data_IF_180125231898
#
_entry.id   IF_180125231898
#
_cell.length_a   1.000
_cell.length_b   1.000
_cell.length_c   1.000
_cell.angle_alpha   90.00
_cell.angle_beta   90.00
_cell.angle_gamma   90.00
#
_symmetry.space_group_name_H-M   'P 1'
#
loop_
_entity.id
_entity.type
_entity.pdbx_description
1 polymer ?
#
# COMPACT_ATOMS: atom_id res chain seq x y z
N UNK A 1 14.82 15.20 8.51
CA UNK A 1 13.76 15.62 7.31
C UNK A 1 13.85 14.00 7.09
N UNK A 2 12.34 13.26 7.36
CA UNK A 2 12.21 11.63 6.88
C UNK A 2 12.62 11.69 5.43
N UNK A 3 13.44 10.37 5.49
CA UNK A 3 13.93 9.96 3.94
C UNK A 3 12.48 8.84 3.52
N UNK A 4 12.41 8.71 2.45
CA UNK A 4 11.54 8.06 1.65
C UNK A 4 10.89 6.75 1.97
N UNK A 5 12.29 6.11 2.49
CA UNK A 5 12.54 4.58 3.17
C UNK A 5 11.61 4.17 4.39
N UNK A 6 11.97 5.42 5.48
CA UNK A 6 10.44 5.71 6.79
C UNK A 6 9.50 6.04 6.31
N UNK A 7 8.90 6.75 5.67
CA UNK A 7 7.52 6.66 5.58
C UNK A 7 7.07 5.47 4.40
N UNK A 8 7.80 4.72 3.80
CA UNK A 8 7.48 3.75 3.46
C UNK A 8 7.07 2.69 4.47
N UNK A 9 7.70 2.56 5.29
CA UNK A 9 7.43 1.47 6.11
C UNK A 9 6.84 2.03 7.45
N UNK A 10 6.44 3.17 7.59
CA UNK A 10 5.63 3.46 8.56
C UNK A 10 4.16 3.37 7.81
N UNK A 11 3.41 3.75 6.85
CA UNK A 11 2.76 3.94 6.35
C UNK A 11 2.53 2.33 5.89
N UNK A 12 3.34 0.70 5.72
CA UNK A 12 3.46 -0.52 5.88
C UNK A 12 2.73 -0.61 7.33
N UNK A 13 2.71 0.22 8.13
CA UNK A 13 1.46 -0.28 9.17
C UNK A 13 0.03 -0.52 9.03
N UNK A 14 -0.45 0.51 7.80
CA UNK A 14 -1.66 0.66 7.41
C UNK A 14 -2.38 -1.24 7.68
N UNK A 15 -1.48 -2.35 6.60
CA UNK A 15 -2.24 -3.49 6.82
C UNK A 15 -2.43 -3.96 7.90
N UNK A 16 -2.05 -3.40 9.37
CA UNK A 16 -1.90 -4.35 10.55
C UNK A 16 -3.24 -3.46 11.05
N UNK A 17 -3.76 -2.42 10.89
CA UNK A 17 -4.77 -1.17 11.21
C UNK A 17 -5.91 -1.96 10.38
N UNK A 18 -5.94 -2.48 9.21
CA UNK A 18 -7.12 -3.01 8.50
C UNK A 18 -7.37 -4.19 9.26
N UNK A 19 -6.62 -5.59 9.19
CA UNK A 19 -6.78 -6.48 10.00
C UNK A 19 -7.12 -6.32 11.49
N UNK A 20 -6.78 -5.53 12.00
CA UNK A 20 -7.19 -4.67 13.53
C UNK A 20 -8.74 -4.75 13.38
N UNK A 21 -9.05 -3.56 12.63
CA UNK A 21 -10.36 -3.35 12.29
C UNK A 21 -11.33 -4.20 11.99
N UNK A 22 -10.59 -5.31 11.03
CA UNK A 22 -11.63 -6.64 10.78
C UNK A 22 -11.66 -7.27 11.70
N UNK A 23 -11.17 -7.70 12.83
CA UNK A 23 -10.91 -8.54 13.60
C UNK A 23 -12.03 -7.96 14.81
N UNK A 24 -12.31 -6.50 15.11
CA UNK A 24 -12.21 -5.97 16.33
C UNK A 24 -14.31 -5.43 15.73
N UNK A 25 -14.20 -5.62 14.40
CA UNK A 25 -15.56 -5.07 14.01
C UNK A 25 -16.37 -6.60 13.34
N UNK A 26 -15.79 -7.74 13.91
CA UNK A 26 -16.05 -9.03 13.30
C UNK A 26 -16.86 -9.12 11.97
N UNK A 27 -16.51 -8.27 10.97
CA UNK A 27 -16.49 -8.43 9.44
C UNK A 27 -15.77 -9.51 9.06
N UNK A 28 -14.65 -10.13 9.31
CA UNK A 28 -13.42 -11.09 8.94
C UNK A 28 -12.76 -12.04 10.43
N UNK A 29 -13.14 -13.29 10.05
CA UNK A 29 -12.57 -14.32 10.71
C UNK A 29 -11.12 -14.02 10.32
N UNK A 30 -10.19 -13.61 11.03
CA UNK A 30 -8.97 -13.95 10.84
C UNK A 30 -7.91 -15.11 11.15
N UNK A 31 -7.24 -15.63 10.28
CA UNK A 31 -6.48 -16.93 10.59
C UNK A 31 -5.00 -16.55 10.76
N UNK A 32 -4.60 -17.06 11.68
CA UNK A 32 -3.39 -17.07 12.29
C UNK A 32 -2.50 -16.95 10.75
N UNK A 33 -2.23 -17.35 10.00
CA UNK A 33 -2.10 -17.34 8.44
C UNK A 33 -1.65 -15.95 7.84
N UNK A 34 -3.05 -15.07 8.02
CA UNK A 34 -3.56 -13.68 7.82
C UNK A 34 -2.83 -12.74 8.54
N UNK A 35 -2.11 -12.72 9.81
CA UNK A 35 -1.12 -12.39 10.76
C UNK A 35 -0.19 -12.46 10.37
N UNK A 36 0.44 -13.90 10.37
CA UNK A 36 1.74 -14.67 9.60
C UNK A 36 2.30 -13.56 8.69
N UNK A 37 1.24 -13.71 7.18
CA UNK A 37 1.50 -13.03 6.04
C UNK A 37 1.45 -11.45 6.40
N UNK A 38 1.03 -10.86 7.10
CA UNK A 38 1.44 -9.24 7.35
C UNK A 38 2.48 -9.10 8.55
N UNK A 39 3.22 -9.87 8.73
CA UNK A 39 4.41 -10.24 9.70
C UNK A 39 5.29 -10.16 8.87
N UNK A 40 4.91 -11.19 8.16
CA UNK A 40 6.26 -11.49 6.61
C UNK A 40 6.51 -10.52 5.63
N UNK A 41 5.31 -9.94 5.30
CA UNK A 41 5.12 -8.58 4.33
C UNK A 41 5.67 -7.51 5.07
N UNK A 42 5.70 -6.96 6.39
CA UNK A 42 6.59 -6.00 6.69
C UNK A 42 7.45 -5.85 6.90
N UNK A 43 8.43 -7.20 7.04
CA UNK A 43 9.58 -7.39 7.33
C UNK A 43 10.31 -7.35 6.02
N UNK A 44 9.41 -8.14 4.59
CA UNK A 44 10.30 -7.81 3.62
C UNK A 44 10.21 -6.87 3.54
N UNK A 45 9.03 -5.89 3.36
CA UNK A 45 9.23 -3.99 3.17
C UNK A 45 9.77 -3.24 4.04
N UNK A 46 10.11 -3.74 5.18
CA UNK A 46 11.27 -2.81 5.61
C UNK A 46 12.68 -3.52 5.35
N UNK A 47 12.94 -4.31 4.79
CA UNK A 47 14.43 -4.84 4.47
C UNK A 47 14.30 -4.06 2.84
N UNK A 48 13.47 -4.42 1.79
CA UNK A 48 13.14 -3.20 0.18
C UNK A 48 13.69 -1.92 0.85
N UNK A 49 12.83 -1.70 1.63
CA UNK A 49 12.69 -0.03 2.13
C UNK A 49 14.67 0.66 2.43
N UNK A 50 15.11 -0.41 3.66
CA UNK A 50 16.44 0.22 3.72
C UNK A 50 17.59 -0.61 3.05
N UNK A 51 17.14 -1.12 2.22
CA UNK A 51 18.47 -2.13 1.52
C UNK A 51 19.75 -2.91 2.73
N UNK A 52 19.27 -2.97 3.53
CA UNK A 52 19.85 -3.66 4.87
C UNK A 52 20.64 -2.26 5.82
N UNK A 53 20.46 -0.93 4.92
CA UNK A 53 21.10 0.01 5.91
C UNK A 53 20.36 0.72 7.23
N UNK A 54 20.56 0.28 8.60
CA UNK A 54 20.07 0.75 9.45
C UNK A 54 20.35 1.85 10.26
N UNK A 55 21.73 2.25 9.58
CA UNK A 55 22.07 3.64 10.16
C UNK A 55 21.02 5.12 10.06
N UNK A 56 20.09 4.41 8.60
CA UNK A 56 19.73 5.56 8.36
C UNK A 56 18.01 5.88 8.67
N UNK A 57 17.65 5.17 9.62
CA UNK A 57 16.50 5.06 10.16
C UNK A 57 16.04 6.28 11.48
N UNK A 58 16.92 7.43 11.20
CA UNK A 58 16.58 8.80 12.35
C UNK A 58 14.65 8.61 12.05
N UNK A 59 14.12 8.46 13.07
CA UNK A 59 12.80 8.78 13.40
C UNK A 59 12.38 9.93 14.12
N UNK A 60 12.12 11.15 13.78
CA UNK A 60 11.90 12.11 14.49
C UNK A 60 10.53 11.78 14.76
N UNK A 61 9.79 12.49 16.21
CA UNK A 61 8.13 12.45 17.07
C UNK A 61 7.05 12.85 15.28
N UNK A 62 8.27 14.06 15.12
CA UNK A 62 6.85 14.07 13.58
C UNK A 62 6.85 13.66 12.36
N UNK A 63 7.86 12.47 11.87
CA UNK A 63 7.63 11.92 10.90
C UNK A 63 7.32 10.39 11.43
N UNK A 64 7.35 10.13 12.83
CA UNK A 64 6.74 9.51 12.92
C UNK A 64 4.99 9.29 13.27
N UNK A 65 4.50 10.58 13.79
CA UNK A 65 2.83 10.91 13.66
C UNK A 65 2.52 11.13 12.42
N UNK A 66 3.21 11.68 11.40
CA UNK A 66 2.63 11.61 10.03
C UNK A 66 2.85 10.33 8.97
N UNK A 67 3.79 10.00 9.82
CA UNK A 67 3.96 8.37 9.09
C UNK A 67 2.89 7.59 9.80
N UNK A 68 2.03 7.31 10.72
CA UNK A 68 1.18 6.40 11.22
C UNK A 68 -0.04 7.40 10.54
N UNK A 69 -0.06 8.62 10.58
CA UNK A 69 -1.86 8.98 9.87
C UNK A 69 -1.97 8.85 8.08
N UNK A 70 -0.44 8.61 8.06
CA UNK A 70 -0.18 7.39 6.11
C UNK A 70 -0.80 6.20 6.54
N UNK A 71 -0.48 5.55 7.66
CA UNK A 71 -1.07 4.14 7.70
C UNK A 71 -2.39 3.94 7.55
N UNK A 72 -2.79 5.00 8.54
CA UNK A 72 -4.62 4.94 8.91
C UNK A 72 -4.80 5.86 7.70
N UNK A 73 -4.65 6.29 6.81
CA UNK A 73 -4.85 6.99 5.10
C UNK A 73 -5.31 5.81 4.68
N UNK A 74 -3.95 5.26 4.33
CA UNK A 74 -4.21 3.64 3.66
C UNK A 74 -4.87 2.35 4.28
N UNK A 75 -4.90 2.38 5.38
CA UNK A 75 -5.78 1.61 6.00
C UNK A 75 -7.76 2.06 5.86
N UNK A 76 -7.98 3.12 5.90
CA UNK A 76 -9.06 4.01 5.24
C UNK A 76 -9.35 3.73 3.89
N UNK A 77 -8.51 4.19 2.67
CA UNK A 77 -8.77 4.01 1.72
C UNK A 77 -9.11 2.65 1.22
N UNK A 78 -8.73 1.46 2.09
CA UNK A 78 -8.37 0.06 1.75
C UNK A 78 -10.47 -0.35 1.93
N UNK A 79 -10.53 0.30 3.48
CA UNK A 79 -11.62 -0.47 4.23
C UNK A 79 -12.83 0.36 3.86
N UNK A 80 -13.13 1.91 3.72
CA UNK A 80 -14.07 2.85 3.25
C UNK A 80 -14.66 2.49 2.34
N UNK A 81 -13.99 2.28 0.40
CA UNK A 81 -14.75 2.08 -0.20
C UNK A 81 -14.95 0.68 -0.74
N UNK A 82 -14.63 -0.60 0.86
CA UNK A 82 -15.67 -2.01 0.35
C UNK A 82 -17.36 -1.91 0.09
N UNK A 83 -18.01 -1.39 0.78
CA UNK A 83 -19.27 -1.25 0.74
C UNK A 83 -19.82 -0.26 -0.91
N UNK A 84 -18.99 0.39 -0.96
CA UNK A 84 -19.16 1.58 -2.01
C UNK A 84 -19.36 1.02 -3.82
N UNK A 85 -17.64 0.09 -3.50
CA UNK A 85 -17.80 -0.58 -4.82
C UNK A 85 -18.62 -1.51 -5.10
N UNK A 86 -19.50 -2.39 -4.03
CA UNK A 86 -20.73 -2.84 -4.49
C UNK A 86 -21.51 -2.15 -4.93
N UNK A 87 -21.83 -0.94 -4.53
CA UNK A 87 -23.15 -0.52 -5.37
C UNK A 87 -22.87 0.42 -6.09
N UNK A 88 -21.71 1.24 -6.59
CA UNK A 88 -21.23 2.08 -7.33
C UNK A 88 -20.20 1.91 -8.08
N UNK A 89 -20.15 2.17 -9.58
CA UNK A 89 -19.18 2.13 -10.24
C UNK A 89 -17.77 2.48 -9.71
N UNK A 90 -16.58 1.58 -9.57
CA UNK A 90 -15.32 1.91 -9.03
C UNK A 90 -14.09 2.85 -9.31
N UNK A 91 -14.55 3.58 -10.55
CA UNK A 91 -14.42 4.73 -11.19
C UNK A 91 -14.80 5.73 -10.54
N UNK A 92 -15.91 5.83 -10.61
CA UNK A 92 -16.87 6.60 -9.60
C UNK A 92 -16.31 6.73 -7.94
N UNK A 93 -15.91 5.85 -7.50
CA UNK A 93 -15.42 6.00 -6.12
C UNK A 93 -14.27 6.70 -5.98
N UNK A 94 -13.55 6.00 -7.02
CA UNK A 94 -11.77 6.31 -7.13
C UNK A 94 -11.50 7.75 -7.55
N UNK A 95 -12.96 8.43 -8.42
CA UNK A 95 -12.69 9.84 -8.67
C UNK A 95 -13.21 10.86 -7.96
N UNK A 96 -14.03 10.25 -7.44
CA UNK A 96 -14.67 11.57 -5.90
C UNK A 96 -13.85 11.26 -5.41
N UNK A 97 -13.10 9.91 -4.49
CA UNK A 97 -11.91 10.09 -3.64
C UNK A 97 -10.72 10.73 -3.69
N UNK A 98 -10.37 11.08 -4.90
CA UNK A 98 -9.46 11.64 -5.24
C UNK A 98 -9.58 12.99 -5.24
N UNK A 99 -10.46 13.76 -5.92
CA UNK A 99 -11.53 14.95 -6.24
C UNK A 99 -11.50 15.37 -5.03
N UNK A 100 -11.57 14.97 -3.70
CA UNK A 100 -11.84 15.36 -2.39
C UNK A 100 -10.91 15.44 -1.77
N UNK A 101 -10.00 14.44 -1.98
CA UNK A 101 -8.05 14.59 -1.58
C UNK A 101 -7.99 15.75 -1.58
N UNK A 102 -7.53 15.73 -3.20
CA UNK A 102 -6.97 17.04 -3.88
C UNK A 102 -7.42 18.35 -3.19
N UNK A 103 -8.79 18.54 -3.60
CA UNK A 103 -9.61 19.94 -3.23
C UNK A 103 -9.00 19.73 -1.23
N UNK A 104 -8.96 18.93 0.04
CA UNK A 104 -8.25 18.45 1.00
C UNK A 104 -7.47 19.04 1.12
N UNK A 105 -6.52 18.75 0.65
CA UNK A 105 -4.44 19.35 0.53
C UNK A 105 -4.42 20.42 0.03
N UNK A 106 -5.41 21.13 -0.68
CA UNK A 106 -5.29 22.54 -1.60
C UNK A 106 -5.73 23.06 -0.56
N UNK A 107 -6.46 23.02 0.47
CA UNK A 107 -7.02 23.86 1.67
C UNK A 107 -6.43 23.76 2.39
N UNK A 108 -5.31 22.90 3.13
CA UNK A 108 -4.02 22.81 3.81
C UNK A 108 -3.13 23.60 3.29
N UNK A 109 -2.58 23.33 2.48
CA UNK A 109 -1.14 23.72 1.78
C UNK A 109 -1.69 24.29 0.15
N UNK A 110 -2.45 25.74 0.07
CA UNK A 110 -2.07 26.01 -1.53
C UNK A 110 -1.05 26.87 -1.99
N UNK A 111 -0.10 25.44 -1.98
CA UNK A 111 1.23 26.41 -2.78
C UNK A 111 1.15 25.05 -4.07
N UNK A 112 1.51 25.87 -5.36
CA UNK A 112 1.85 25.06 -6.15
C UNK A 112 3.40 25.07 -6.70
N UNK A 113 3.80 24.12 -6.54
CA UNK A 113 5.33 24.16 -7.09
C UNK A 113 5.60 24.70 -8.39
N UNK A 114 6.61 25.77 -8.58
CA UNK A 114 6.94 26.17 -10.21
C UNK A 114 7.49 24.47 -10.81
N UNK A 115 6.46 24.23 -11.64
CA UNK A 115 7.19 23.06 -12.44
C UNK A 115 7.74 23.57 -13.77
N UNK A 116 8.85 23.35 -14.34
CA UNK A 116 9.28 24.12 -15.76
C UNK A 116 8.45 23.41 -17.15
N UNK A 117 8.13 24.46 -17.67
CA UNK A 117 7.28 23.88 -19.04
C UNK A 117 7.76 23.66 -19.83
N UNK A 118 7.83 22.69 -19.94
CA UNK A 118 8.54 21.32 -20.91
C UNK A 118 7.51 20.73 -21.40
N UNK A 119 8.20 20.15 -22.74
CA UNK A 119 6.88 18.85 -23.09
C UNK A 119 7.32 17.57 -22.47
N UNK A 120 8.43 17.48 -21.81
CA UNK A 120 8.86 16.08 -21.36
C UNK A 120 8.54 16.12 -20.29
N UNK A 121 8.32 17.21 -18.85
CA UNK A 121 8.05 17.25 -17.85
C UNK A 121 6.73 16.90 -17.78
N UNK A 122 5.32 17.48 -18.35
CA UNK A 122 4.23 17.54 -19.03
C UNK A 122 3.74 15.92 -19.26
N UNK A 123 4.99 15.84 -20.06
CA UNK A 123 4.62 13.77 -20.01
C UNK A 123 5.02 12.95 -18.90
N UNK A 124 5.58 13.55 -18.25
CA UNK A 124 6.23 12.79 -17.24
C UNK A 124 5.41 13.13 -15.86
N UNK A 125 4.65 13.82 -15.65
CA UNK A 125 3.64 14.48 -14.81
C UNK A 125 2.24 13.12 -15.45
N UNK A 126 1.94 13.80 -16.43
CA UNK A 126 1.02 12.67 -17.09
C UNK A 126 0.92 11.41 -16.99
N UNK A 127 2.55 10.94 -17.32
CA UNK A 127 2.52 9.38 -16.90
C UNK A 127 2.13 8.82 -15.50
N UNK A 128 2.98 9.75 -14.34
CA UNK A 128 2.77 9.44 -12.88
C UNK A 128 1.41 9.71 -12.45
N UNK A 129 0.24 10.44 -13.27
CA UNK A 129 -1.12 10.77 -12.84
C UNK A 129 -2.08 9.54 -13.57
N UNK A 130 -1.86 9.44 -14.16
CA UNK A 130 -2.20 8.03 -15.75
C UNK A 130 -1.96 6.47 -14.90
N UNK A 131 -0.57 6.35 -15.18
CA UNK A 131 -0.06 4.79 -14.94
C UNK A 131 0.39 4.82 -13.61
N UNK A 132 0.71 5.97 -12.78
CA UNK A 132 1.26 5.79 -11.45
C UNK A 132 0.29 5.69 -10.49
N UNK A 133 -1.32 6.53 -10.95
CA UNK A 133 -2.35 6.97 -9.58
C UNK A 133 -3.49 6.68 -10.90
N UNK A 134 -4.35 6.75 -11.66
CA UNK A 134 -4.90 6.68 -11.59
C UNK A 134 -5.70 5.17 -11.89
N UNK A 135 -5.00 4.43 -12.56
CA UNK A 135 -4.96 2.62 -13.04
C UNK A 135 -4.54 2.46 -11.64
N UNK A 136 -3.24 2.49 -10.99
CA UNK A 136 -3.31 1.47 -9.82
C UNK A 136 -4.95 1.74 -8.60
N UNK A 137 -4.70 3.02 -8.57
CA UNK A 137 -6.14 3.38 -7.51
C UNK A 137 -7.54 2.05 -8.31
N UNK A 138 -7.62 2.80 -9.37
CA UNK A 138 -9.01 1.57 -10.08
C UNK A 138 -8.73 0.43 -10.29
N UNK A 139 -7.66 -0.17 -10.39
CA UNK A 139 -7.46 -2.01 -10.21
C UNK A 139 -7.77 -2.22 -9.17
N UNK A 140 -7.19 -1.56 -7.84
CA UNK A 140 -7.06 -1.62 -6.27
C UNK A 140 -9.11 -1.45 -5.83
N UNK A 141 -9.43 -0.25 -6.08
CA UNK A 141 -10.96 -0.37 -5.82
C UNK A 141 -11.65 -1.31 -6.45
N UNK A 142 -11.48 -1.57 -8.06
CA UNK A 142 -12.23 -2.87 -8.44
C UNK A 142 -11.75 -4.15 -7.15
N UNK A 143 -10.72 -4.60 -7.48
CA UNK A 143 -10.38 -5.89 -6.82
C UNK A 143 -10.78 -5.90 -5.53
N UNK A 144 -11.67 -4.74 -4.38
CA UNK A 144 -12.23 -4.62 -3.33
C UNK A 144 -13.81 -5.43 -3.71
N UNK A 145 -14.28 -5.67 -4.68
CA UNK A 145 -15.32 -6.13 -4.95
C UNK A 145 -15.18 -7.64 -5.22
N UNK A 146 -14.20 -8.38 -5.10
CA UNK A 146 -14.31 -9.65 -5.10
C UNK A 146 -12.98 -10.39 -4.74
N UNK A 147 -12.00 -9.68 -4.09
CA UNK A 147 -11.28 -9.90 -3.28
C UNK A 147 -11.18 -9.46 -1.70
N UNK A 148 -11.21 -9.92 -0.70
CA UNK A 148 -11.28 -9.57 1.16
C UNK A 148 -10.37 -8.14 1.12
N UNK A 149 -10.47 -7.01 1.80
CA UNK A 149 -9.79 -6.06 1.91
C UNK A 149 -8.26 -6.49 2.91
N UNK A 150 -8.67 -7.99 3.88
CA UNK A 150 -7.02 -7.99 4.01
C UNK A 150 -6.06 -8.54 3.02
N UNK A 151 -6.94 -9.03 2.23
CA UNK A 151 -5.44 -9.68 1.21
C UNK A 151 -5.60 -8.40 0.16
N UNK A 152 -6.24 -7.75 0.04
CA UNK A 152 -5.84 -6.33 -0.76
C UNK A 152 -4.60 -5.33 -0.14
N UNK A 153 -4.98 -5.36 1.09
CA UNK A 153 -4.25 -4.25 1.68
C UNK A 153 -2.64 -5.06 1.62
N UNK A 154 -2.61 -6.23 2.16
CA UNK A 154 -1.46 -7.08 1.96
C UNK A 154 -0.45 -7.45 0.57
N UNK A 155 -1.53 -7.30 -0.57
CA UNK A 155 -0.99 -6.96 -1.81
C UNK A 155 -0.40 -5.55 -2.27
N UNK A 156 -0.24 -4.79 -1.45
CA UNK A 156 0.62 -3.54 -1.54
C UNK A 156 1.93 -3.40 -1.19
N UNK A 157 1.97 -5.07 -0.52
CA UNK A 157 3.27 -4.90 -0.44
C UNK A 157 4.57 -5.11 -1.53
N UNK A 158 3.70 -5.14 -2.46
CA UNK A 158 3.86 -5.58 -4.04
C UNK A 158 4.48 -4.01 -4.19
N UNK A 159 4.11 -3.16 -3.91
CA UNK A 159 4.89 -1.76 -4.84
C UNK A 159 6.26 -1.67 -4.22
N UNK A 160 7.12 -1.17 -2.73
CA UNK A 160 8.48 -1.65 -2.65
C UNK A 160 8.93 -2.91 -3.53
N UNK A 161 8.46 -3.58 -3.79
CA UNK A 161 8.72 -4.74 -4.63
C UNK A 161 9.22 -4.18 -5.95
N UNK A 162 7.76 -4.08 -6.51
CA UNK A 162 8.16 -3.03 -7.97
C UNK A 162 8.75 -2.26 -8.22
N UNK A 163 8.93 -1.20 -7.38
CA UNK A 163 10.33 0.03 -7.34
C UNK A 163 11.47 -0.54 -7.45
N UNK A 164 11.73 -1.41 -6.54
CA UNK A 164 13.21 -2.33 -6.65
C UNK A 164 13.39 -2.96 -7.79
N UNK A 165 12.61 -3.86 -8.34
CA UNK A 165 12.76 -3.97 -9.41
C UNK A 165 12.70 -3.51 -11.00
N UNK A 166 12.05 -2.34 -10.60
CA UNK A 166 12.17 -1.15 -11.43
C UNK A 166 13.02 -0.02 -11.40
N UNK A 167 13.97 -0.36 -10.33
CA UNK A 167 15.06 0.44 -10.52
C UNK A 167 16.06 0.00 -10.64
N UNK A 168 15.97 -1.49 -10.64
CA UNK A 168 16.96 -2.47 -11.34
C UNK A 168 17.37 -2.29 -12.59
N UNK A 169 15.66 -3.00 -13.23
CA UNK A 169 15.58 -2.67 -14.73
C UNK A 169 16.11 -1.14 -15.55
N UNK A 170 15.47 0.00 -14.85
CA UNK A 170 15.77 1.28 -15.59
C UNK A 170 17.29 1.83 -15.37
N UNK A 171 17.62 1.71 -14.15
CA UNK A 171 18.98 2.65 -13.61
C UNK A 171 19.79 1.44 -13.44
N UNK A 172 20.15 0.07 -13.27
CA UNK A 172 21.07 -0.72 -13.75
C UNK A 172 21.47 -0.69 -11.52
N UNK A 173 20.63 -0.44 -11.16
CA UNK A 173 20.84 -0.92 -9.53
C UNK A 173 21.11 -2.42 -9.38
N UNK A 174 21.72 -2.62 -8.66
CA UNK A 174 22.24 -4.08 -7.82
C UNK A 174 21.63 -4.10 -6.34
N UNK A 175 20.92 -5.37 -6.44
CA UNK A 175 20.42 -5.37 -5.47
C UNK A 175 21.27 -6.09 -4.39
N UNK A 176 21.10 -5.62 -3.19
CA UNK A 176 21.82 -6.35 -1.84
C UNK A 176 21.10 -7.43 -1.83
N UNK A 177 22.16 -8.24 -0.39
CA UNK A 177 21.24 -10.26 -0.15
C UNK A 177 19.94 -9.38 0.82
N UNK A 178 20.35 -8.06 1.28
CA UNK A 178 18.89 -7.71 2.23
C UNK A 178 17.67 -7.48 0.78
N UNK A 179 18.06 -6.71 0.02
CA UNK A 179 16.67 -6.64 -1.22
C UNK A 179 15.99 -8.00 -1.28
N UNK A 180 17.00 -9.30 -1.60
CA UNK A 180 16.54 -10.33 -2.18
C UNK A 180 16.13 -11.21 -0.96
N UNK A 181 16.46 -10.73 -0.12
CA UNK A 181 15.58 -11.70 1.00
C UNK A 181 14.76 -10.69 1.84
N UNK A 182 14.42 -9.47 1.82
CA UNK A 182 12.98 -9.03 1.34
C UNK A 182 12.58 -9.18 0.07
N UNK A 183 12.66 -9.41 -1.00
CA UNK A 183 11.90 -9.72 -1.88
C UNK A 183 11.06 -11.30 -2.09
N UNK A 184 11.97 -11.99 -1.68
CA UNK A 184 11.55 -13.46 -0.88
C UNK A 184 10.09 -13.61 0.59
N UNK A 185 10.86 -12.83 1.32
CA UNK A 185 9.55 -12.44 2.51
C UNK A 185 8.24 -11.98 1.64
N UNK A 186 8.13 -10.86 1.24
CA UNK A 186 7.22 -10.11 0.08
C UNK A 186 6.29 -11.74 -0.67
N UNK A 187 7.24 -12.26 -1.55
CA UNK A 187 6.32 -13.41 -2.24
C UNK A 187 6.01 -14.05 -1.64
N UNK A 188 6.34 -14.83 -0.28
CA UNK A 188 6.06 -15.77 0.32
C UNK A 188 4.91 -15.42 1.36
N UNK A 189 4.82 -14.19 1.98
CA UNK A 189 3.88 -13.84 2.36
C UNK A 189 2.69 -13.74 1.54
N UNK A 190 2.66 -13.37 0.51
CA UNK A 190 0.95 -13.13 -0.53
C UNK A 190 0.85 -14.72 -1.03
N UNK A 191 1.91 -15.57 -0.77
CA UNK A 191 1.79 -16.75 -1.14
C UNK A 191 1.02 -17.57 -0.06
N UNK A 192 1.69 -17.30 1.27
CA UNK A 192 0.98 -17.68 2.24
C UNK A 192 -0.11 -17.59 2.37
N UNK A 193 -1.17 -16.44 1.92
CA UNK A 193 -2.40 -16.24 1.56
C UNK A 193 -3.35 -16.89 1.25
N UNK A 194 -2.76 -17.52 -0.46
CA UNK A 194 -3.27 -18.57 -1.42
C UNK A 194 -3.42 -19.82 -0.47
N UNK A 195 -2.92 -20.43 0.04
CA UNK A 195 -2.22 -21.44 1.19
C UNK A 195 -3.43 -21.56 2.02
N UNK A 196 -4.79 -21.69 1.43
CA UNK A 196 -6.04 -21.73 2.44
C UNK A 196 -6.74 -23.25 1.99
N UNK A 197 -6.46 -23.86 3.00
CA UNK A 197 -7.53 -24.87 3.09
C UNK A 197 -9.37 -24.90 3.08
N UNK A 198 -9.72 -24.90 2.11
CA UNK A 198 -11.32 -24.89 2.06
C UNK A 198 -11.80 -25.40 3.42
N UNK A 199 -11.97 -24.46 4.22
CA UNK A 199 -12.78 -24.96 5.63
C UNK A 199 -14.25 -25.21 4.73
N UNK A 200 -14.63 -26.10 5.05
CA UNK A 200 -15.56 -26.70 4.78
C UNK A 200 -16.52 -26.50 5.74
N UNK A 201 -17.56 -25.16 5.48
CA UNK A 201 -18.33 -24.60 6.37
C UNK A 201 -19.69 -25.75 6.11
N UNK A 202 -19.92 -26.69 7.24
CA UNK A 202 -20.68 -27.02 8.11
C UNK A 202 -21.70 -26.31 8.34
N UNK A 203 -22.59 -26.53 7.00
CA UNK A 203 -24.37 -25.34 7.17
C UNK A 203 -24.75 -25.91 8.21
N UNK A 204 -24.96 -25.81 9.52
CA UNK A 204 -25.92 -26.13 10.62
C UNK A 204 -27.30 -25.58 9.78
N UNK A 205 -27.92 -27.12 9.57
CA UNK A 205 -29.14 -26.99 9.55
C UNK A 205 -30.16 -26.98 11.01
#
# INVERSE_FOLDING_TARGET
MANASIATILQFIGPFFVLTYLAVTHQQVLRKLDVLAAILAFIGVFLLSTHGNFNQLAITPLALFFGLLSAVGEASYTLIPVKLVKRVSSLVVTGWGMLLAGIGLMLVYPQFPSIPNTLRVWLDVSAIIIIGTIIPFQIMANALRYVKPSNVSLLDAFEPLSATVGSVLVFGLVMSGMDWLGTFLVIGSVLALNFTPKRNIKKKS
#
